data_IF_770868923627
#
_entry.id   IF_770868923627
#
_cell.length_a   1.000
_cell.length_b   1.000
_cell.length_c   1.000
_cell.angle_alpha   90.00
_cell.angle_beta   90.00
_cell.angle_gamma   90.00
#
_symmetry.space_group_name_H-M   'P 1'
#
loop_
_entity.id
_entity.type
_entity.pdbx_description
1 polymer ?
#
# COMPACT_ATOMS: atom_id res chain seq x y z
N UNK A 1 -12.33 -3.67 33.53
CA UNK A 1 -11.63 -2.50 32.82
C UNK A 1 -10.53 -2.92 32.12
N UNK A 2 -11.25 -3.06 30.59
CA UNK A 2 -10.22 -3.25 29.97
C UNK A 2 -8.56 -2.79 29.95
N UNK A 3 -7.60 -3.16 29.44
CA UNK A 3 -6.45 -2.81 29.23
C UNK A 3 -5.83 -2.83 27.81
N UNK A 4 -6.82 -2.84 27.22
CA UNK A 4 -6.78 -2.75 25.65
C UNK A 4 -6.82 -1.76 25.17
N UNK A 5 -6.21 -0.65 25.06
CA UNK A 5 -6.32 0.93 23.90
C UNK A 5 -6.01 0.31 23.02
N UNK A 6 -6.74 0.89 21.87
CA UNK A 6 -6.54 0.75 20.83
C UNK A 6 -5.18 1.89 20.34
N UNK A 7 -4.12 1.24 19.80
CA UNK A 7 -3.38 2.67 19.71
C UNK A 7 -3.28 2.93 18.53
N UNK A 8 -4.32 2.35 17.61
CA UNK A 8 -3.64 2.41 15.90
C UNK A 8 -4.90 1.78 14.99
N UNK A 9 -6.28 2.92 14.40
CA UNK A 9 -7.34 1.81 13.72
C UNK A 9 -6.99 2.56 12.38
N UNK A 10 -6.61 1.52 11.34
CA UNK A 10 -6.26 1.61 9.88
C UNK A 10 -7.56 0.63 9.12
N UNK A 11 -7.49 1.14 7.78
CA UNK A 11 -8.46 0.12 7.53
C UNK A 11 -8.58 0.42 5.75
N UNK A 12 -8.41 -0.96 5.23
CA UNK A 12 -8.66 -0.80 3.53
C UNK A 12 -10.23 -1.17 3.77
N UNK A 13 -10.96 -1.91 3.06
CA UNK A 13 -12.04 -2.43 2.62
C UNK A 13 -12.20 -3.28 4.49
N UNK A 14 -11.69 -4.10 4.94
CA UNK A 14 -11.68 -4.54 6.38
C UNK A 14 -10.69 -3.60 7.49
N UNK A 15 -11.40 -3.44 8.52
CA UNK A 15 -10.49 -2.92 9.87
C UNK A 15 -9.21 -3.65 10.00
N UNK A 16 -8.40 -2.84 10.01
CA UNK A 16 -7.02 -2.78 10.70
C UNK A 16 -7.17 -2.64 12.11
N UNK A 17 -7.37 -3.20 13.56
CA UNK A 17 -6.97 -2.42 14.55
C UNK A 17 -5.67 -3.02 15.34
N UNK A 18 -4.96 -2.12 15.84
CA UNK A 18 -3.77 -2.45 16.38
C UNK A 18 -3.52 -2.03 17.92
N UNK A 19 -3.39 -3.22 18.92
CA UNK A 19 -3.42 -2.65 19.97
C UNK A 19 -2.22 -2.75 20.90
N UNK A 20 -1.71 -2.98 22.20
CA UNK A 20 -0.74 -3.24 22.88
C UNK A 20 -0.43 -4.95 22.86
N UNK A 21 -1.71 -5.70 22.90
CA UNK A 21 -1.36 -7.10 22.47
C UNK A 21 -1.13 -7.45 21.13
N UNK A 22 -1.24 -6.62 20.68
CA UNK A 22 -0.32 -7.43 18.85
C UNK A 22 1.06 -7.37 19.23
N UNK A 23 1.37 -8.66 18.60
CA UNK A 23 2.43 -8.97 18.76
C UNK A 23 3.94 -8.22 17.72
N UNK A 24 3.29 -7.98 16.35
CA UNK A 24 3.50 -7.17 15.10
C UNK A 24 2.61 -7.36 14.14
N UNK A 25 2.83 -5.89 13.75
CA UNK A 25 2.18 -5.39 12.40
C UNK A 25 2.78 -6.22 10.40
N UNK A 26 2.53 -7.19 9.63
CA UNK A 26 3.13 -7.37 8.55
C UNK A 26 2.67 -6.21 7.75
N UNK A 27 4.44 -5.37 7.06
CA UNK A 27 3.90 -4.46 5.96
C UNK A 27 4.81 -5.24 4.87
N UNK A 28 3.85 -5.56 3.86
CA UNK A 28 4.21 -6.10 2.23
C UNK A 28 5.08 -5.17 1.69
N UNK A 29 6.18 -4.84 1.20
CA UNK A 29 6.97 -4.19 0.85
C UNK A 29 7.51 -4.26 -1.00
N UNK A 30 6.88 -5.21 -1.33
CA UNK A 30 7.16 -5.56 -2.99
C UNK A 30 6.77 -4.99 -3.68
N UNK A 31 5.81 -3.73 -3.38
CA UNK A 31 4.95 -2.86 -4.34
C UNK A 31 6.03 -1.42 -4.22
N UNK A 32 6.81 -1.33 -3.59
CA UNK A 32 7.64 -0.33 -3.21
C UNK A 32 9.28 -0.48 -4.80
N UNK A 33 8.89 0.43 -5.53
CA UNK A 33 10.09 0.52 -6.50
C UNK A 33 11.60 0.82 -6.11
N UNK A 34 11.57 1.85 -4.89
CA UNK A 34 13.07 1.32 -4.46
C UNK A 34 14.11 0.49 -3.80
N UNK A 35 12.70 -0.62 -3.00
CA UNK A 35 12.85 -1.83 -2.93
C UNK A 35 12.88 -3.19 -3.02
N UNK A 36 12.59 -2.92 -4.55
CA UNK A 36 11.72 -3.66 -5.25
C UNK A 36 12.45 -3.93 -7.28
N UNK A 37 13.60 -4.64 -7.23
CA UNK A 37 13.77 -4.43 -8.66
C UNK A 37 12.78 -4.90 -9.46
N UNK A 38 12.09 -5.90 -9.09
CA UNK A 38 11.01 -6.64 -9.88
C UNK A 38 10.17 -5.54 -10.20
N UNK A 39 9.29 -4.41 -9.18
CA UNK A 39 8.16 -3.46 -8.68
C UNK A 39 8.75 -2.57 -9.94
N UNK A 40 10.25 -2.25 -9.60
CA UNK A 40 10.33 -1.13 -10.47
C UNK A 40 10.43 -1.35 -12.16
N UNK A 41 10.81 -2.42 -12.21
CA UNK A 41 11.10 -3.12 -14.19
C UNK A 41 9.14 -3.17 -14.27
N UNK A 42 8.05 -3.80 -13.72
CA UNK A 42 6.77 -3.70 -14.05
C UNK A 42 6.29 -2.51 -14.29
N UNK A 43 6.67 -1.48 -13.43
CA UNK A 43 6.20 -0.10 -13.47
C UNK A 43 6.78 0.59 -14.40
N UNK A 44 7.83 0.26 -14.55
CA UNK A 44 8.63 1.29 -15.89
C UNK A 44 8.04 0.55 -17.02
N UNK A 45 7.54 -0.65 -17.36
CA UNK A 45 7.60 -1.41 -18.35
C UNK A 45 5.89 -1.47 -18.46
N UNK A 46 4.99 -0.56 -17.74
CA UNK A 46 3.76 -0.93 -17.38
C UNK A 46 2.81 -1.85 -17.09
N UNK A 47 3.12 -2.55 -16.70
CA UNK A 47 2.91 -4.04 -16.87
C UNK A 47 2.36 -4.30 -15.12
N UNK A 48 1.06 -3.30 -15.29
CA UNK A 48 0.40 -2.95 -14.19
C UNK A 48 -0.57 -4.10 -13.59
N UNK A 49 -1.06 -5.19 -14.15
CA UNK A 49 -1.13 -6.20 -14.13
C UNK A 49 -0.61 -7.48 -13.60
N UNK A 50 0.78 -7.58 -13.82
CA UNK A 50 1.38 -7.79 -13.25
C UNK A 50 1.78 -7.56 -11.66
N UNK A 51 2.26 -6.11 -11.73
CA UNK A 51 2.29 -5.64 -10.31
C UNK A 51 1.25 -5.84 -9.39
N UNK A 52 -0.32 -5.94 -9.88
CA UNK A 52 -1.18 -6.49 -9.11
C UNK A 52 -1.10 -7.50 -8.32
N UNK A 53 -1.13 -8.89 -9.02
CA UNK A 53 -0.34 -9.77 -8.80
C UNK A 53 0.52 -9.87 -7.64
N UNK A 54 1.61 -9.09 -7.54
CA UNK A 54 2.42 -8.81 -6.59
C UNK A 54 2.11 -8.39 -5.22
N UNK A 55 1.04 -7.26 -5.51
CA UNK A 55 0.14 -6.82 -3.86
C UNK A 55 -0.41 -7.95 -3.54
N UNK A 56 -1.44 -9.09 -4.45
CA UNK A 56 -2.63 -9.49 -4.28
C UNK A 56 -1.47 -10.68 -3.52
N UNK A 57 -0.51 -11.26 -4.15
CA UNK A 57 0.60 -12.33 -3.15
C UNK A 57 0.83 -12.12 -1.89
N UNK A 58 1.29 -10.46 -1.78
CA UNK A 58 1.12 -10.19 -0.30
C UNK A 58 0.36 -9.84 0.50
N UNK A 59 -0.65 -9.77 -0.28
CA UNK A 59 -2.08 -10.27 1.02
C UNK A 59 -2.38 -11.32 0.77
N UNK A 60 -2.42 -12.24 0.18
CA UNK A 60 -2.72 -13.72 0.64
C UNK A 60 -1.28 -14.60 1.48
N UNK A 61 -0.02 -13.65 1.03
CA UNK A 61 0.88 -13.90 2.10
C UNK A 61 1.17 -13.57 3.61
N UNK A 62 -0.36 -12.83 4.16
CA UNK A 62 -0.11 -12.81 5.38
C UNK A 62 0.32 -11.23 5.50
N UNK A 63 0.35 -10.07 4.25
CA UNK A 63 0.64 -8.91 4.88
C UNK A 63 -0.74 -7.76 5.26
N UNK A 64 -0.55 -7.68 6.41
CA UNK A 64 -1.89 -6.70 6.96
C UNK A 64 -1.76 -5.34 6.36
N UNK A 65 -0.50 -4.68 5.68
CA UNK A 65 -0.77 -3.58 5.11
C UNK A 65 0.44 -3.43 3.99
N UNK A 66 -0.22 -2.75 3.04
CA UNK A 66 1.02 -2.84 1.77
C UNK A 66 1.48 -1.36 1.78
N UNK A 67 2.77 -1.24 1.57
CA UNK A 67 3.49 0.18 1.36
C UNK A 67 3.76 -0.03 -0.08
N UNK A 68 3.22 1.07 -0.42
CA UNK A 68 3.50 1.38 -2.28
C UNK A 68 4.64 2.93 -2.38
N UNK A 69 5.45 2.34 -2.88
CA UNK A 69 6.18 3.41 -3.55
C UNK A 69 6.57 3.61 -4.80
N UNK A 70 6.12 4.52 -5.40
CA UNK A 70 6.62 5.17 -6.47
C UNK A 70 7.54 5.72 -7.31
N UNK A 71 8.68 6.29 -6.30
CA UNK A 71 9.75 7.22 -5.87
C UNK A 71 10.97 6.68 -6.89
N UNK A 72 10.79 6.98 -8.00
CA UNK A 72 12.01 6.66 -8.98
C UNK A 72 12.16 7.50 -10.03
N UNK A 73 13.39 8.24 -10.13
CA UNK A 73 13.87 9.47 -11.47
C UNK A 73 13.22 8.99 -12.87
N UNK A 74 13.18 7.67 -13.38
CA UNK A 74 12.81 7.11 -14.51
C UNK A 74 11.22 7.12 -15.08
N UNK A 75 10.69 7.29 -13.74
CA UNK A 75 9.28 7.00 -13.95
C UNK A 75 7.94 8.39 -13.20
N UNK A 76 7.28 8.30 -14.31
CA UNK A 76 6.42 9.36 -13.29
C UNK A 76 5.56 9.28 -12.34
N UNK A 77 6.03 9.38 -10.81
CA UNK A 77 5.59 8.73 -9.16
C UNK A 77 4.27 9.35 -9.06
N UNK A 78 4.03 10.26 -9.40
CA UNK A 78 2.31 10.44 -9.48
C UNK A 78 1.43 10.09 -10.18
N UNK A 79 1.74 10.44 -11.47
CA UNK A 79 0.99 9.12 -12.60
C UNK A 79 0.64 7.83 -12.28
N UNK A 80 2.00 7.29 -11.93
CA UNK A 80 1.93 5.74 -11.26
C UNK A 80 1.43 5.36 -10.03
N UNK A 81 1.74 6.72 -9.42
CA UNK A 81 0.89 5.93 -7.79
C UNK A 81 -0.62 6.05 -7.92
N UNK A 82 -1.20 7.47 -8.66
CA UNK A 82 -2.69 7.37 -9.06
C UNK A 82 -3.67 5.70 -9.83
N UNK A 83 -2.35 5.61 -10.70
CA UNK A 83 -3.27 4.44 -11.68
C UNK A 83 -3.09 3.21 -10.58
N UNK A 84 -2.09 2.91 -10.02
CA UNK A 84 -2.14 1.67 -9.11
C UNK A 84 -3.30 1.57 -7.92
N UNK A 85 -2.90 2.95 -7.60
CA UNK A 85 -4.08 2.93 -6.59
C UNK A 85 -5.38 2.63 -7.21
N UNK A 86 -5.92 3.00 -8.26
CA UNK A 86 -7.57 3.06 -9.09
C UNK A 86 -7.02 1.77 -9.10
N UNK A 87 -6.43 0.78 -10.04
CA UNK A 87 -6.50 -0.42 -9.96
C UNK A 87 -6.49 -1.17 -8.48
N UNK A 88 -5.78 -0.90 -7.70
CA UNK A 88 -6.07 -1.81 -6.41
C UNK A 88 -7.95 -1.61 -5.86
N UNK A 89 -7.90 -0.86 -5.35
CA UNK A 89 -9.56 -0.33 -5.49
C UNK A 89 -9.96 -0.95 -6.23
N UNK A 90 -10.23 -1.02 -7.56
CA UNK A 90 -11.45 -2.29 -8.13
C UNK A 90 -10.67 -3.93 -7.71
N UNK A 91 -10.26 -4.20 -7.26
CA UNK A 91 -9.54 -5.22 -6.53
C UNK A 91 -9.84 -5.60 -4.88
N UNK A 92 -10.67 -6.06 -4.59
CA UNK A 92 -11.41 -6.44 -3.47
C UNK A 92 -10.17 -7.39 -2.52
N UNK A 93 -9.73 -8.05 -2.93
CA UNK A 93 -9.03 -8.99 -2.83
C UNK A 93 -7.64 -8.41 -2.26
N UNK A 94 -7.19 -7.47 -2.76
CA UNK A 94 -5.66 -6.42 -2.12
C UNK A 94 -6.39 -5.19 -1.80
N UNK A 95 -7.38 -4.95 -1.57
CA UNK A 95 -7.90 -3.43 -1.32
C UNK A 95 -8.50 -3.76 0.13
N UNK A 96 -8.38 -5.62 0.48
CA UNK A 96 -8.98 -5.36 1.90
C UNK A 96 -8.09 -4.83 3.09
N UNK A 97 -7.02 -4.78 2.83
CA UNK A 97 -5.89 -4.72 3.78
C UNK A 97 -6.00 -2.64 3.02
N UNK A 98 -5.21 -2.13 4.42
CA UNK A 98 -4.79 -1.00 4.37
C UNK A 98 -3.61 -0.51 3.48
N UNK A 99 -3.34 0.40 2.37
CA UNK A 99 -2.05 0.92 1.90
C UNK A 99 -1.58 1.81 2.88
N UNK A 100 -0.27 1.87 2.56
CA UNK A 100 0.80 2.73 3.59
C UNK A 100 0.91 3.57 2.12
N UNK A 101 0.77 4.75 1.58
CA UNK A 101 1.50 5.56 0.73
C UNK A 101 2.46 6.22 1.41
N UNK A 102 3.90 5.52 0.50
CA UNK A 102 5.49 6.22 0.60
C UNK A 102 5.85 6.44 -0.55
N UNK A 103 6.42 7.97 0.16
CA UNK A 103 7.19 8.95 -1.23
C UNK A 103 7.55 10.11 -0.15
N UNK A 104 8.81 10.40 -0.73
CA UNK A 104 9.32 11.57 -0.46
C UNK A 104 9.09 13.26 -0.95
N UNK A 105 8.22 12.75 -1.73
CA UNK A 105 7.41 13.96 -2.18
C UNK A 105 5.82 14.14 -2.02
N UNK A 106 5.28 15.18 -1.08
CA UNK A 106 4.49 15.49 -0.96
C UNK A 106 2.85 15.71 -2.15
N UNK A 107 3.47 15.90 -2.87
CA UNK A 107 2.53 16.06 -3.96
C UNK A 107 1.78 14.75 -4.45
N UNK A 108 2.93 13.77 -4.54
CA UNK A 108 2.65 12.10 -4.69
C UNK A 108 1.78 11.97 -3.16
N UNK A 109 2.22 12.01 -2.10
CA UNK A 109 1.57 11.62 -1.17
C UNK A 109 -0.35 12.08 -1.16
N UNK A 110 -0.27 13.19 -1.39
CA UNK A 110 -1.84 13.73 -1.29
C UNK A 110 -2.31 13.11 -2.77
N UNK A 111 -1.46 13.37 -3.49
CA UNK A 111 -2.69 12.37 -5.32
C UNK A 111 -3.10 11.31 -4.45
N UNK A 112 -1.95 10.39 -3.89
CA UNK A 112 -2.43 9.13 -3.25
C UNK A 112 -3.66 8.93 -2.27
N UNK A 113 -3.63 10.02 -1.58
CA UNK A 113 -5.05 9.93 -0.32
C UNK A 113 -6.60 10.08 -0.78
N UNK A 114 -5.74 11.04 -2.18
CA UNK A 114 -7.31 10.76 -3.22
C UNK A 114 -7.85 9.96 -3.42
N UNK A 115 -7.34 8.91 -3.68
CA UNK A 115 -7.61 7.42 -4.28
C UNK A 115 -8.01 6.49 -3.47
N UNK A 116 -7.15 6.33 -2.45
CA UNK A 116 -7.43 5.49 -1.26
C UNK A 116 -8.94 5.80 -0.23
N UNK A 117 -9.65 4.59 -0.39
CA UNK A 117 -10.43 4.03 0.43
C UNK A 117 -10.32 3.75 2.05
N UNK A 118 -11.24 4.32 2.71
CA UNK A 118 -10.74 3.97 4.08
C UNK A 118 -9.79 4.75 4.79
N UNK A 119 -8.81 4.22 6.19
CA UNK A 119 -7.54 5.04 6.57
C UNK A 119 -6.28 4.33 6.17
N UNK A 120 -5.43 4.54 5.58
CA UNK A 120 -4.27 4.17 5.18
C UNK A 120 -3.24 5.10 6.22
N UNK A 121 -2.16 4.65 5.62
CA UNK A 121 -0.88 4.73 6.65
C UNK A 121 -0.12 5.97 5.70
N UNK A 122 1.04 7.05 5.56
CA UNK A 122 1.44 7.95 4.98
C UNK A 122 2.49 7.49 5.31
N UNK A 123 3.99 7.68 4.93
CA UNK A 123 5.34 7.64 5.33
C UNK A 123 6.44 8.42 4.80
#
# INVERSE_FOLDING_TARGET
MSNSKVTLKLSGLEPLIVTPESNFVNVGERTNVTGSRKCLRLIKEELFDEALSVARDQVEGGAQIIDINMDEGMIDGKEAMVKFLNLIAAEPDIARVPVMIDSSKWEIIEAGLQCVQGKGVVN
#
